data_IF_820793584757
#
_entry.id   IF_820793584757
#
_cell.length_a   1.000
_cell.length_b   1.000
_cell.length_c   1.000
_cell.angle_alpha   90.00
_cell.angle_beta   90.00
_cell.angle_gamma   90.00
#
_symmetry.space_group_name_H-M   'P 1'
#
loop_
_entity.id
_entity.type
_entity.pdbx_description
1 polymer ?
#
# COMPACT_ATOMS: atom_id res chain seq x y z
N UNK A 1 -0.91 -39.08 26.21
CA UNK A 1 -2.53 -39.96 25.83
C UNK A 1 -2.35 -40.72 24.46
N UNK A 2 -1.75 -41.42 24.74
CA UNK A 2 -1.99 -42.55 23.30
C UNK A 2 -3.57 -42.52 22.45
N UNK A 3 -3.20 -42.15 21.14
CA UNK A 3 -4.07 -42.05 20.40
C UNK A 3 -4.31 -42.98 19.18
N UNK A 4 -4.78 -43.93 19.16
CA UNK A 4 -4.67 -44.57 17.90
C UNK A 4 -6.15 -44.71 16.71
N UNK A 5 -5.32 -44.53 15.69
CA UNK A 5 -6.31 -44.24 14.70
C UNK A 5 -6.37 -45.48 13.81
N UNK A 6 -7.31 -45.94 13.86
CA UNK A 6 -7.42 -47.89 13.18
C UNK A 6 -8.92 -47.52 12.51
N UNK A 7 -8.90 -48.22 11.37
CA UNK A 7 -9.89 -48.62 10.40
C UNK A 7 -10.89 -49.67 11.49
N UNK A 8 -12.57 -49.72 11.93
CA UNK A 8 -13.17 -50.55 12.24
C UNK A 8 -13.76 -51.65 11.14
N UNK A 9 -13.54 -52.66 11.09
CA UNK A 9 -14.44 -53.49 9.95
C UNK A 9 -15.36 -54.41 10.18
N UNK A 10 -17.08 -53.34 10.54
CA UNK A 10 -17.78 -54.08 10.90
C UNK A 10 -18.86 -54.80 10.19
N UNK A 11 -19.62 -55.87 9.93
CA UNK A 11 -20.30 -56.26 9.11
C UNK A 11 -21.63 -55.51 8.04
N UNK A 12 -21.44 -54.10 8.98
CA UNK A 12 -22.29 -53.14 8.10
C UNK A 12 -22.07 -51.83 7.68
N UNK A 13 -20.67 -51.98 7.52
CA UNK A 13 -19.21 -51.08 6.98
C UNK A 13 -19.66 -49.48 7.87
N UNK A 14 -20.58 -49.80 8.98
CA UNK A 14 -20.99 -48.35 10.09
C UNK A 14 -20.23 -46.82 9.52
N UNK A 15 -18.67 -47.19 9.62
CA UNK A 15 -17.88 -45.61 9.42
C UNK A 15 -17.51 -45.43 8.25
N UNK A 16 -18.15 -46.35 7.22
CA UNK A 16 -17.93 -46.00 5.86
C UNK A 16 -16.51 -45.85 5.35
N UNK A 17 -15.58 -46.31 5.56
CA UNK A 17 -13.80 -46.43 5.79
C UNK A 17 -13.02 -44.89 6.12
N UNK A 18 -13.84 -44.46 7.46
CA UNK A 18 -13.61 -43.29 8.36
C UNK A 18 -12.50 -43.88 9.52
N UNK A 19 -11.42 -43.07 9.71
CA UNK A 19 -10.92 -44.42 10.65
C UNK A 19 -11.47 -43.46 11.92
N UNK A 20 -11.68 -44.65 13.37
CA UNK A 20 -12.16 -44.17 14.35
C UNK A 20 -10.62 -43.80 15.42
N UNK A 21 -11.31 -43.09 16.48
CA UNK A 21 -10.22 -42.47 16.86
C UNK A 21 -10.35 -43.19 18.14
N UNK A 22 -9.34 -43.61 19.15
CA UNK A 22 -9.65 -44.49 20.09
C UNK A 22 -8.57 -43.54 21.43
N UNK A 23 -9.35 -43.30 22.30
CA UNK A 23 -8.65 -42.78 23.79
C UNK A 23 -7.81 -43.51 24.76
N UNK A 24 -8.32 -44.89 24.53
CA UNK A 24 -7.66 -46.20 25.07
C UNK A 24 -6.64 -46.73 24.28
N UNK A 25 -5.79 -47.84 25.34
CA UNK A 25 -4.68 -48.55 24.45
C UNK A 25 -5.53 -49.80 24.09
N UNK A 26 -5.28 -49.88 22.60
CA UNK A 26 -5.84 -51.12 21.81
C UNK A 26 -5.07 -52.16 22.33
N UNK A 27 -5.75 -53.26 22.37
CA UNK A 27 -5.25 -54.85 23.24
C UNK A 27 -4.63 -55.42 22.34
N UNK A 28 -3.64 -55.97 21.71
CA UNK A 28 -3.16 -56.21 20.43
C UNK A 28 -4.50 -57.54 20.23
N UNK A 29 -4.67 -58.60 21.40
CA UNK A 29 -5.87 -59.30 21.13
C UNK A 29 -6.69 -59.27 20.30
N UNK A 30 -7.06 -57.55 19.49
CA UNK A 30 -8.78 -57.55 18.84
C UNK A 30 -7.85 -56.56 17.36
N UNK A 31 -6.19 -56.76 17.59
CA UNK A 31 -6.37 -56.34 15.90
C UNK A 31 -5.86 -57.48 15.18
N UNK A 32 -5.54 -56.93 13.78
CA UNK A 32 -5.54 -57.83 12.95
C UNK A 32 -3.65 -57.84 12.93
N UNK A 33 -3.06 -59.18 13.41
CA UNK A 33 -1.55 -58.56 13.33
C UNK A 33 -0.49 -58.39 11.89
N UNK A 34 -1.91 -58.40 10.59
CA UNK A 34 -1.27 -58.10 9.49
C UNK A 34 -1.63 -56.92 9.74
N UNK A 35 -2.55 -56.00 9.54
CA UNK A 35 -2.69 -54.60 9.24
C UNK A 35 -3.54 -53.81 10.09
N UNK A 36 -3.38 -54.65 11.24
CA UNK A 36 -3.74 -53.51 12.87
C UNK A 36 -4.80 -52.74 13.12
N UNK A 37 -5.78 -53.41 12.22
CA UNK A 37 -6.72 -52.42 11.96
C UNK A 37 -7.99 -53.74 13.18
N UNK A 38 -9.36 -53.34 13.45
CA UNK A 38 -10.34 -54.22 14.09
C UNK A 38 -11.02 -54.20 13.27
N UNK A 39 -11.24 -55.58 13.23
CA UNK A 39 -12.60 -56.50 12.40
C UNK A 39 -13.48 -57.26 13.37
N UNK A 40 -14.75 -57.25 12.74
CA UNK A 40 -15.57 -58.03 13.11
C UNK A 40 -15.82 -59.76 13.13
N UNK A 41 -14.79 -60.05 11.99
CA UNK A 41 -14.33 -61.11 11.24
C UNK A 41 -12.82 -61.52 11.46
N UNK A 42 -12.61 -61.69 12.80
CA UNK A 42 -10.88 -62.25 13.32
C UNK A 42 -11.34 -63.36 13.18
N UNK A 43 -9.99 -64.44 12.60
CA UNK A 43 -9.70 -65.30 12.22
C UNK A 43 -8.41 -65.68 13.24
N UNK A 44 -8.48 -66.42 14.28
CA UNK A 44 -7.21 -66.65 15.37
C UNK A 44 -6.74 -68.10 14.26
N UNK A 45 -5.50 -68.36 14.38
CA UNK A 45 -4.94 -69.51 13.78
C UNK A 45 -4.13 -70.08 15.05
N UNK A 46 -3.81 -71.68 15.27
CA UNK A 46 -3.26 -72.23 16.31
C UNK A 46 -1.94 -71.77 16.72
N UNK A 47 -1.32 -70.66 16.61
CA UNK A 47 0.06 -70.50 17.13
C UNK A 47 -0.62 -68.68 18.05
N UNK A 48 -2.17 -68.85 18.13
CA UNK A 48 -2.66 -67.50 18.90
C UNK A 48 -2.39 -66.11 17.66
N UNK A 49 -2.12 -66.27 16.46
CA UNK A 49 -2.16 -64.64 16.14
C UNK A 49 -3.25 -64.85 15.49
N UNK A 50 -3.85 -63.27 15.32
CA UNK A 50 -5.57 -63.25 15.10
C UNK A 50 -5.55 -62.47 13.63
N UNK A 51 -5.99 -62.93 12.77
CA UNK A 51 -5.89 -62.00 10.93
C UNK A 51 -7.79 -61.62 10.56
N UNK A 52 -7.87 -60.55 10.11
CA UNK A 52 -8.97 -60.53 9.54
C UNK A 52 -9.25 -61.48 8.40
N UNK A 53 -10.67 -61.66 8.00
CA UNK A 53 -10.99 -62.15 6.73
C UNK A 53 -10.33 -61.64 5.45
N UNK A 54 -10.51 -60.24 5.31
CA UNK A 54 -9.89 -60.04 4.33
C UNK A 54 -8.25 -59.96 3.87
N UNK A 55 -7.27 -60.25 5.27
CA UNK A 55 -5.89 -60.67 5.30
C UNK A 55 -5.55 -61.76 5.18
N UNK A 56 -6.60 -62.65 5.55
CA UNK A 56 -6.96 -64.16 5.37
C UNK A 56 -6.57 -64.72 3.82
N UNK A 57 -7.69 -64.22 3.19
CA UNK A 57 -8.16 -63.96 1.57
C UNK A 57 -6.47 -63.73 1.26
N UNK A 58 -5.55 -62.75 1.54
CA UNK A 58 -4.75 -62.18 0.84
C UNK A 58 -3.71 -63.27 1.04
N UNK A 59 -3.58 -63.65 2.46
CA UNK A 59 -2.64 -64.50 2.76
C UNK A 59 -2.39 -66.36 2.09
N UNK A 60 -3.53 -66.32 1.53
CA UNK A 60 -4.26 -67.92 1.38
C UNK A 60 -2.92 -68.23 -0.24
N UNK A 61 -2.44 -69.19 0.58
CA UNK A 61 -1.48 -69.85 -0.33
C UNK A 61 -2.05 -71.23 -0.24
N UNK A 62 -2.59 -71.80 -1.29
CA UNK A 62 -3.44 -72.89 -1.35
C UNK A 62 -3.83 -74.01 -0.10
N UNK A 63 -4.84 -72.92 0.59
CA UNK A 63 -5.30 -73.15 1.76
C UNK A 63 -4.73 -72.93 2.91
N UNK A 64 -3.29 -72.55 3.01
CA UNK A 64 -2.13 -72.47 3.98
C UNK A 64 -1.85 -70.78 4.44
N UNK A 65 -1.80 -70.34 5.23
CA UNK A 65 -1.28 -68.90 5.71
C UNK A 65 0.08 -69.38 6.71
N UNK A 66 0.78 -68.48 5.77
CA UNK A 66 2.13 -68.50 6.50
C UNK A 66 2.06 -67.59 7.38
N UNK A 67 2.70 -67.29 8.73
CA UNK A 67 2.74 -66.41 9.82
C UNK A 67 3.87 -65.38 8.87
N UNK A 68 3.96 -64.26 9.20
CA UNK A 68 4.56 -63.20 8.65
C UNK A 68 5.88 -62.86 9.54
N UNK A 69 5.91 -63.49 10.51
CA UNK A 69 6.99 -63.25 11.59
C UNK A 69 7.43 -64.39 12.65
N UNK A 70 6.59 -65.56 12.40
CA UNK A 70 7.13 -66.53 12.64
C UNK A 70 7.76 -68.00 11.67
N UNK A 71 8.19 -68.73 11.38
CA UNK A 71 7.91 -70.01 10.75
C UNK A 71 7.47 -70.85 10.72
N UNK A 72 5.97 -70.61 11.04
CA UNK A 72 4.77 -71.12 10.93
C UNK A 72 4.04 -71.46 9.95
N UNK A 73 3.32 -72.22 9.70
CA UNK A 73 2.31 -72.83 8.55
C UNK A 73 0.88 -72.73 8.83
N UNK A 74 -0.13 -72.50 9.11
CA UNK A 74 -1.20 -72.74 9.51
C UNK A 74 -2.22 -73.19 8.93
N UNK A 75 -2.80 -74.30 8.22
CA UNK A 75 -4.06 -74.35 7.43
C UNK A 75 -5.40 -73.37 8.00
N UNK A 76 -6.30 -72.97 6.45
CA UNK A 76 -7.30 -71.95 7.03
C UNK A 76 -7.99 -72.64 7.54
N UNK A 77 -8.94 -73.94 7.02
CA UNK A 77 -9.48 -74.60 8.24
C UNK A 77 -9.49 -75.50 9.24
N UNK A 78 -7.88 -74.64 9.82
CA UNK A 78 -7.75 -74.88 11.31
C UNK A 78 -8.30 -73.38 12.14
N UNK A 79 -8.41 -72.34 11.27
CA UNK A 79 -8.74 -70.83 12.31
C UNK A 79 -9.89 -71.14 12.61
N UNK A 80 -10.15 -70.66 13.81
CA UNK A 80 -10.97 -70.37 14.64
C UNK A 80 -11.66 -68.77 14.97
N UNK A 81 -12.96 -68.44 14.48
CA UNK A 81 -13.58 -67.05 14.67
C UNK A 81 -13.51 -66.86 16.10
N UNK A 82 -12.83 -65.67 16.26
CA UNK A 82 -12.27 -64.75 16.98
C UNK A 82 -13.51 -63.77 18.03
N UNK A 83 -14.73 -64.12 18.36
CA UNK A 83 -15.77 -62.95 18.79
C UNK A 83 -15.58 -62.60 19.63
N UNK A 84 -14.76 -62.99 20.45
CA UNK A 84 -14.26 -62.34 21.60
C UNK A 84 -13.89 -61.41 21.62
N UNK A 85 -12.73 -61.01 20.93
CA UNK A 85 -11.79 -60.13 20.30
C UNK A 85 -12.73 -58.80 19.74
N UNK A 86 -13.26 -59.09 18.79
CA UNK A 86 -14.44 -58.34 18.61
C UNK A 86 -15.49 -57.38 19.33
N UNK A 87 -16.04 -58.62 20.66
CA UNK A 87 -16.63 -58.42 21.66
C UNK A 87 -16.05 -57.00 22.87
N UNK A 88 -14.68 -57.61 22.91
CA UNK A 88 -13.69 -56.77 23.43
C UNK A 88 -13.85 -55.32 22.93
N UNK A 89 -13.18 -55.26 22.34
CA UNK A 89 -12.90 -53.90 21.18
C UNK A 89 -14.44 -52.97 20.97
N UNK A 90 -15.31 -53.57 21.34
CA UNK A 90 -16.81 -52.79 21.11
C UNK A 90 -16.92 -51.92 22.65
N UNK A 91 -15.97 -52.12 23.62
CA UNK A 91 -15.99 -51.99 24.88
C UNK A 91 -15.07 -50.53 24.92
N UNK A 92 -14.03 -50.59 23.70
CA UNK A 92 -12.97 -49.83 23.92
C UNK A 92 -13.27 -48.54 24.00
N UNK A 93 -13.10 -47.63 24.30
CA UNK A 93 -13.15 -46.00 24.72
C UNK A 93 -12.43 -45.04 22.95
N UNK A 94 -13.80 -44.33 22.07
CA UNK A 94 -13.56 -44.03 21.18
C UNK A 94 -14.23 -42.59 20.75
N UNK A 95 -13.87 -41.56 19.70
CA UNK A 95 -14.54 -40.54 19.60
C UNK A 95 -15.26 -40.86 17.78
N UNK A 96 -16.38 -39.90 17.58
CA UNK A 96 -16.85 -39.78 16.53
C UNK A 96 -15.72 -39.65 15.65
N UNK A 97 -15.88 -40.04 14.42
CA UNK A 97 -15.03 -39.90 13.08
C UNK A 97 -15.71 -38.75 12.43
N UNK A 98 -16.82 -37.62 12.90
CA UNK A 98 -17.57 -36.98 11.79
C UNK A 98 -16.48 -36.08 12.42
N UNK A 99 -16.11 -34.94 11.46
CA UNK A 99 -15.50 -33.52 11.60
C UNK A 99 -16.52 -32.86 12.41
N UNK A 100 -16.06 -32.25 13.68
CA UNK A 100 -16.93 -31.42 14.34
C UNK A 100 -17.79 -32.03 15.60
N UNK A 101 -17.59 -33.31 15.76
CA UNK A 101 -18.72 -34.11 16.57
C UNK A 101 -17.62 -34.68 17.68
N UNK A 102 -18.01 -33.99 19.14
CA UNK A 102 -17.22 -34.17 20.22
C UNK A 102 -17.86 -35.26 20.87
N UNK A 103 -18.76 -36.33 20.35
CA UNK A 103 -19.17 -37.47 20.53
C UNK A 103 -17.83 -38.01 21.31
N UNK A 104 -17.52 -38.89 22.59
CA UNK A 104 -16.78 -39.91 23.16
C UNK A 104 -17.77 -40.50 24.20
N UNK A 105 -17.58 -42.25 23.34
CA UNK A 105 -17.99 -43.24 24.25
C UNK A 105 -17.09 -44.46 23.88
N UNK A 106 -17.98 -45.84 24.86
CA UNK A 106 -17.80 -47.15 23.77
C UNK A 106 -17.90 -47.23 22.50
N UNK A 107 -17.24 -47.81 21.43
CA UNK A 107 -16.83 -48.11 20.94
C UNK A 107 -18.56 -48.78 19.99
N UNK A 108 -19.25 -49.42 21.09
CA UNK A 108 -20.64 -49.70 20.32
C UNK A 108 -21.30 -48.39 20.26
N UNK A 109 -21.52 -47.71 21.14
CA UNK A 109 -22.15 -45.93 21.43
C UNK A 109 -21.85 -45.42 20.43
N UNK A 110 -20.17 -45.34 20.01
CA UNK A 110 -20.06 -44.29 18.82
C UNK A 110 -21.07 -45.12 17.22
N UNK A 111 -20.52 -46.45 16.99
CA UNK A 111 -21.49 -47.18 16.08
C UNK A 111 -22.55 -46.55 16.06
N UNK A 112 -23.73 -46.77 17.25
CA UNK A 112 -25.18 -46.26 17.12
C UNK A 112 -25.42 -45.73 16.76
N UNK A 113 -24.20 -44.01 17.13
CA UNK A 113 -24.43 -42.60 17.11
C UNK A 113 -23.90 -42.04 15.89
N UNK A 114 -23.56 -42.74 15.17
CA UNK A 114 -22.42 -42.69 13.90
C UNK A 114 -23.95 -42.33 12.46
N UNK A 115 -24.68 -43.51 12.53
CA UNK A 115 -25.41 -43.24 11.32
C UNK A 115 -26.58 -42.25 11.84
N UNK A 116 -26.52 -41.62 12.75
CA UNK A 116 -27.71 -40.30 13.65
C UNK A 116 -27.31 -39.42 13.63
N UNK A 117 -25.56 -39.22 13.97
CA UNK A 117 -24.50 -38.07 14.08
C UNK A 117 -24.51 -37.13 13.35
N UNK A 118 -25.87 -35.83 13.47
CA UNK A 118 -26.20 -34.14 12.80
C UNK A 118 -25.11 -33.79 12.62
N UNK A 119 -23.96 -33.82 13.16
CA UNK A 119 -22.61 -33.01 13.50
C UNK A 119 -22.36 -32.23 12.34
N UNK A 120 -23.07 -32.28 10.76
CA UNK A 120 -22.23 -32.05 9.49
C UNK A 120 -22.32 -30.58 9.85
N UNK A 121 -21.26 -29.97 9.73
CA UNK A 121 -21.07 -28.53 9.72
C UNK A 121 -20.98 -28.08 8.49
N UNK A 122 -21.45 -26.86 8.36
CA UNK A 122 -21.42 -25.91 6.49
C UNK A 122 -20.47 -24.58 6.81
N UNK A 123 -19.93 -24.43 6.30
CA UNK A 123 -18.93 -23.03 6.00
C UNK A 123 -20.70 -21.92 5.29
N UNK A 124 -20.34 -20.92 6.29
CA UNK A 124 -21.11 -19.54 6.14
C UNK A 124 -20.30 -19.13 5.40
N UNK A 125 -21.31 -18.80 3.96
CA UNK A 125 -20.98 -18.12 2.67
C UNK A 125 -20.97 -16.55 3.37
N UNK A 126 -21.36 -15.79 4.25
CA UNK A 126 -21.14 -14.69 5.00
C UNK A 126 -19.66 -14.07 5.49
N UNK A 127 -19.95 -15.27 6.73
CA UNK A 127 -18.62 -14.90 7.52
C UNK A 127 -17.24 -15.70 7.71
N UNK A 128 -17.82 -17.11 7.08
CA UNK A 128 -16.70 -18.32 6.47
C UNK A 128 -16.56 -19.03 7.86
N UNK A 129 -17.18 -18.85 8.96
CA UNK A 129 -17.28 -19.84 10.34
C UNK A 129 -17.80 -21.14 9.89
N UNK A 130 -17.77 -22.08 10.56
CA UNK A 130 -18.31 -23.19 10.11
C UNK A 130 -18.99 -23.51 11.41
N UNK A 131 -20.46 -24.02 10.66
CA UNK A 131 -21.56 -23.65 11.45
C UNK A 131 -22.10 -25.22 11.71
N UNK A 132 -23.17 -25.84 12.44
CA UNK A 132 -23.70 -27.06 12.26
C UNK A 132 -24.97 -26.67 11.40
N UNK A 133 -25.32 -27.46 10.43
CA UNK A 133 -26.04 -27.33 9.23
C UNK A 133 -27.45 -26.96 9.60
N UNK A 134 -27.92 -27.43 10.91
CA UNK A 134 -28.95 -26.80 11.81
C UNK A 134 -29.06 -25.70 12.29
N UNK A 135 -28.16 -24.87 12.39
CA UNK A 135 -27.94 -24.10 12.99
C UNK A 135 -27.69 -22.69 12.00
N UNK A 136 -27.91 -23.15 10.73
CA UNK A 136 -27.11 -22.14 9.86
C UNK A 136 -28.11 -21.30 9.39
N UNK A 137 -29.36 -22.10 9.49
CA UNK A 137 -30.50 -20.20 9.30
C UNK A 137 -30.49 -19.58 10.40
N UNK A 138 -30.42 -20.01 11.82
CA UNK A 138 -30.32 -18.92 12.99
C UNK A 138 -28.90 -18.23 12.76
N UNK A 139 -28.20 -19.22 12.72
CA UNK A 139 -26.59 -17.81 12.09
C UNK A 139 -26.64 -17.03 11.57
N UNK A 140 -27.23 -17.01 10.23
CA UNK A 140 -26.97 -15.67 9.60
C UNK A 140 -28.33 -14.81 9.60
N UNK A 141 -29.48 -15.20 10.04
CA UNK A 141 -30.38 -14.19 10.73
C UNK A 141 -29.94 -13.87 12.03
N UNK A 142 -29.31 -13.94 13.25
CA UNK A 142 -29.51 -13.73 14.36
C UNK A 142 -28.26 -13.68 14.62
N UNK A 143 -27.42 -14.03 14.67
CA UNK A 143 -25.50 -14.66 14.72
C UNK A 143 -24.61 -13.87 14.04
N UNK A 144 -24.42 -13.90 12.75
CA UNK A 144 -23.32 -13.96 12.01
C UNK A 144 -22.95 -12.38 11.97
N UNK A 145 -21.95 -12.17 12.37
CA UNK A 145 -21.64 -10.73 12.32
C UNK A 145 -21.56 -10.03 11.30
N UNK A 146 -21.28 -10.93 9.73
CA UNK A 146 -21.22 -10.46 8.47
C UNK A 146 -23.39 -10.09 7.91
N UNK A 147 -23.98 -10.24 8.72
CA UNK A 147 -25.25 -10.27 8.09
C UNK A 147 -25.28 -8.86 7.94
N UNK A 148 -26.29 -8.19 7.11
CA UNK A 148 -26.41 -7.02 6.81
C UNK A 148 -27.72 -6.67 7.48
N UNK A 149 -27.73 -5.40 7.96
CA UNK A 149 -28.79 -4.46 8.52
C UNK A 149 -28.59 -3.10 8.14
N UNK A 150 -30.21 -3.04 8.53
CA UNK A 150 -29.91 -1.25 8.17
C UNK A 150 -30.02 -0.55 9.29
N UNK A 151 -29.50 1.05 9.00
CA UNK A 151 -29.19 1.80 10.06
C UNK A 151 -30.66 2.61 10.35
N UNK A 152 -30.95 2.15 11.61
CA UNK A 152 -31.79 3.02 11.74
C UNK A 152 -32.59 4.49 11.87
N UNK A 153 -31.21 4.98 11.21
CA UNK A 153 -31.21 6.49 11.20
C UNK A 153 -31.27 6.73 9.34
N UNK A 154 -30.23 6.30 8.58
CA UNK A 154 -30.07 6.26 7.66
C UNK A 154 -30.57 5.54 6.65
N UNK A 155 -31.18 4.33 7.22
CA UNK A 155 -31.48 3.27 6.21
C UNK A 155 -30.28 2.59 5.06
N UNK A 156 -29.29 3.43 5.33
CA UNK A 156 -28.23 2.09 4.80
C UNK A 156 -27.63 1.09 5.04
N UNK A 157 -27.53 -0.12 4.45
CA UNK A 157 -27.19 -1.48 4.84
C UNK A 157 -26.18 -1.52 5.00
N UNK A 158 -25.59 -1.59 6.38
CA UNK A 158 -23.95 -1.97 7.27
C UNK A 158 -24.45 -3.11 7.89
N UNK A 159 -23.29 -4.38 8.13
CA UNK A 159 -22.50 -5.31 8.30
C UNK A 159 -22.86 -5.18 10.00
N UNK A 160 -23.44 -6.21 10.80
CA UNK A 160 -23.69 -6.16 11.59
C UNK A 160 -23.00 -6.09 12.80
N UNK A 161 -21.49 -6.41 12.40
CA UNK A 161 -19.95 -5.96 13.19
C UNK A 161 -19.90 -4.58 13.39
N UNK A 162 -20.23 -3.35 12.16
CA UNK A 162 -20.27 -2.18 11.87
C UNK A 162 -20.80 -1.76 12.18
N UNK A 163 -22.65 -2.01 12.85
CA UNK A 163 -23.42 -1.02 12.82
C UNK A 163 -23.55 -0.55 13.88
N UNK A 164 -23.03 -0.56 15.15
CA UNK A 164 -22.85 0.23 16.30
C UNK A 164 -21.91 1.64 15.89
N UNK A 165 -20.57 1.27 15.69
CA UNK A 165 -19.75 2.48 15.20
C UNK A 165 -20.68 3.40 13.81
N UNK A 166 -21.26 2.84 13.15
CA UNK A 166 -21.58 3.60 11.86
C UNK A 166 -22.94 4.11 12.78
N UNK A 167 -23.42 3.98 13.62
CA UNK A 167 -24.50 4.52 14.81
C UNK A 167 -24.23 5.69 15.04
N UNK A 168 -22.89 5.55 15.80
CA UNK A 168 -22.53 6.53 16.30
C UNK A 168 -21.57 7.85 15.29
N UNK A 169 -21.42 7.54 13.91
CA UNK A 169 -20.88 8.34 13.38
C UNK A 169 -21.99 9.02 12.14
N UNK A 170 -23.08 8.58 12.38
CA UNK A 170 -24.24 8.76 11.39
C UNK A 170 -24.60 9.90 11.53
N UNK A 171 -24.90 10.89 10.05
CA UNK A 171 -25.33 11.64 10.23
C UNK A 171 -26.77 12.60 10.69
N UNK A 172 -27.20 11.28 10.09
CA UNK A 172 -28.63 11.37 10.58
C UNK A 172 -29.33 11.06 12.10
N UNK A 173 -28.50 10.63 12.75
CA UNK A 173 -28.76 10.40 14.07
C UNK A 173 -28.83 11.32 15.14
N UNK A 174 -30.28 11.15 15.69
CA UNK A 174 -30.43 12.12 16.66
C UNK A 174 -28.88 13.16 18.06
N UNK A 175 -29.00 14.07 18.03
CA UNK A 175 -28.03 14.55 18.80
C UNK A 175 -28.18 15.93 19.38
N UNK A 176 -27.58 15.91 20.63
CA UNK A 176 -27.89 17.42 21.47
C UNK A 176 -26.60 18.04 21.43
N UNK A 177 -26.58 19.29 21.19
CA UNK A 177 -25.44 20.17 21.36
C UNK A 177 -24.73 19.99 22.99
N UNK A 178 -23.34 19.75 23.13
CA UNK A 178 -23.00 19.64 24.04
C UNK A 178 -22.52 20.79 24.52
N UNK A 179 -22.75 22.37 24.22
CA UNK A 179 -22.68 23.72 24.80
C UNK A 179 -23.62 24.05 25.55
N UNK A 180 -24.86 24.46 25.02
CA UNK A 180 -25.92 24.58 25.07
C UNK A 180 -27.23 23.73 25.28
N UNK A 181 -27.01 22.24 24.94
CA UNK A 181 -27.98 21.27 25.29
C UNK A 181 -29.43 21.15 24.82
N UNK A 182 -29.23 22.20 23.78
CA UNK A 182 -30.33 21.75 22.44
C UNK A 182 -30.43 20.42 22.00
N UNK A 183 -31.76 19.87 22.04
CA UNK A 183 -31.44 18.75 20.91
C UNK A 183 -31.96 18.77 19.67
N UNK A 184 -31.67 18.50 18.72
CA UNK A 184 -31.40 18.34 16.86
C UNK A 184 -32.28 16.70 16.65
N UNK A 185 -32.70 16.59 15.82
CA UNK A 185 -33.49 15.38 15.09
C UNK A 185 -32.25 14.76 14.67
N UNK A 186 -31.45 15.46 13.76
CA UNK A 186 -29.80 14.90 13.30
C UNK A 186 -28.77 15.69 13.68
N UNK A 187 -28.08 14.86 13.71
CA UNK A 187 -26.87 15.50 13.94
C UNK A 187 -25.40 16.31 12.45
N UNK A 188 -26.49 16.05 11.33
CA UNK A 188 -26.32 17.04 9.97
C UNK A 188 -26.33 18.58 10.60
N UNK A 189 -27.82 18.47 11.14
CA UNK A 189 -27.91 19.85 11.80
C UNK A 189 -27.59 20.84 12.42
N UNK A 190 -27.74 19.99 13.75
CA UNK A 190 -26.46 20.59 14.94
C UNK A 190 -25.28 20.87 13.97
N UNK A 191 -24.70 20.05 13.30
CA UNK A 191 -23.04 20.53 13.14
C UNK A 191 -23.67 21.64 11.56
N UNK A 192 -24.34 21.76 11.10
CA UNK A 192 -24.35 22.34 9.77
C UNK A 192 -25.12 23.33 10.37
N UNK A 193 -25.78 23.79 10.87
CA UNK A 193 -26.97 24.69 11.13
C UNK A 193 -26.27 25.83 12.22
N UNK A 194 -26.21 24.87 13.52
CA UNK A 194 -26.51 24.87 15.03
C UNK A 194 -25.02 25.58 15.97
N UNK A 195 -24.22 24.64 15.46
CA UNK A 195 -22.50 24.64 16.05
C UNK A 195 -22.09 25.64 15.68
N UNK A 196 -22.04 26.56 14.82
CA UNK A 196 -21.26 27.74 14.27
C UNK A 196 -22.08 29.12 15.46
N UNK A 197 -23.50 28.75 15.51
CA UNK A 197 -23.74 30.06 15.89
C UNK A 197 -24.60 29.75 17.30
N UNK A 198 -24.22 28.74 17.66
CA UNK A 198 -24.95 28.23 19.05
C UNK A 198 -24.40 29.48 20.11
N UNK A 199 -25.04 30.34 20.95
CA UNK A 199 -24.74 31.17 22.08
C UNK A 199 -23.85 30.65 22.72
N UNK A 200 -24.14 29.09 23.54
CA UNK A 200 -23.05 28.93 24.54
C UNK A 200 -21.84 28.17 24.54
N UNK A 201 -21.35 27.86 22.96
CA UNK A 201 -20.01 27.68 22.27
C UNK A 201 -19.21 28.46 22.77
N UNK A 202 -17.64 28.58 23.28
CA UNK A 202 -16.44 29.24 23.39
C UNK A 202 -15.79 29.55 22.02
N UNK A 203 -16.07 30.66 21.97
CA UNK A 203 -15.52 31.62 20.46
C UNK A 203 -14.65 32.64 20.74
N UNK A 204 -13.18 32.53 19.93
CA UNK A 204 -11.90 33.36 20.04
C UNK A 204 -12.62 34.84 19.85
N UNK A 205 -12.07 36.18 20.33
CA UNK A 205 -12.39 36.82 19.57
C UNK A 205 -11.73 37.50 18.19
N UNK A 206 -12.94 38.12 17.29
CA UNK A 206 -12.38 38.69 16.24
C UNK A 206 -11.31 39.15 16.43
N UNK A 207 -11.09 39.93 16.70
CA UNK A 207 -9.88 40.84 16.98
C UNK A 207 -8.64 39.94 17.65
N UNK A 208 -8.58 38.84 17.66
CA UNK A 208 -6.87 38.28 17.66
C UNK A 208 -6.39 38.34 17.26
N UNK A 209 -5.98 38.32 15.92
CA UNK A 209 -4.87 38.64 15.25
C UNK A 209 -4.20 40.43 15.21
N UNK A 210 -5.09 41.36 16.62
CA UNK A 210 -4.97 42.29 16.56
C UNK A 210 -4.13 42.27 18.04
N UNK A 211 -4.48 41.08 18.68
CA UNK A 211 -3.76 41.11 20.40
C UNK A 211 -4.46 41.07 21.16
N UNK A 212 -5.62 40.79 20.63
CA UNK A 212 -7.20 40.43 21.79
C UNK A 212 -7.10 39.12 22.48
N UNK A 213 -7.03 38.84 23.30
CA UNK A 213 -6.58 36.60 24.11
C UNK A 213 -8.11 36.53 24.56
N UNK A 214 -8.72 37.26 24.28
CA UNK A 214 -10.24 37.07 25.15
C UNK A 214 -10.82 35.58 24.23
N UNK A 215 -11.85 34.83 25.24
CA UNK A 215 -12.25 33.68 24.92
C UNK A 215 -13.76 33.21 25.59
N UNK A 216 -14.49 33.36 25.29
CA UNK A 216 -15.98 33.38 26.12
C UNK A 216 -17.13 32.42 25.33
N UNK A 217 -18.04 32.12 25.85
CA UNK A 217 -19.36 31.67 24.75
C UNK A 217 -19.45 33.16 24.00
N UNK A 218 -20.44 32.58 22.72
CA UNK A 218 -21.09 33.48 21.91
C UNK A 218 -21.58 34.67 22.46
N UNK A 219 -22.42 34.30 23.10
CA UNK A 219 -23.01 35.37 24.47
C UNK A 219 -22.49 36.49 25.12
N UNK A 220 -21.47 35.98 25.87
CA UNK A 220 -20.73 36.65 26.20
C UNK A 220 -19.50 37.58 25.33
N UNK A 221 -19.49 36.66 24.23
CA UNK A 221 -18.84 37.54 23.16
C UNK A 221 -19.24 39.28 23.18
N UNK A 222 -20.63 38.87 22.72
CA UNK A 222 -21.44 40.41 22.48
C UNK A 222 -21.33 41.39 23.46
N UNK A 223 -21.08 41.09 24.75
CA UNK A 223 -20.92 42.29 25.63
C UNK A 223 -19.34 42.40 25.36
N UNK A 224 -18.46 41.73 25.23
CA UNK A 224 -17.11 41.89 25.17
C UNK A 224 -16.77 42.35 23.96
N UNK A 225 -17.10 42.49 22.59
CA UNK A 225 -17.16 43.26 21.33
C UNK A 225 -17.06 44.88 21.86
N UNK A 226 -18.23 45.17 22.24
CA UNK A 226 -18.21 46.65 22.68
C UNK A 226 -17.41 46.86 24.02
N UNK A 227 -16.06 46.22 24.02
CA UNK A 227 -15.17 46.58 25.39
C UNK A 227 -14.15 47.59 24.39
N UNK A 228 -13.78 49.15 25.45
CA UNK A 228 -12.73 49.56 24.76
C UNK A 228 -11.65 49.50 24.68
N UNK A 229 -10.84 48.27 25.38
CA UNK A 229 -9.56 47.53 24.93
C UNK A 229 -9.48 47.63 23.51
N UNK A 230 -10.59 47.49 22.84
CA UNK A 230 -10.40 46.92 21.06
C UNK A 230 -9.37 48.48 20.58
N UNK A 231 -10.46 49.44 21.01
CA UNK A 231 -9.98 50.58 20.54
C UNK A 231 -8.57 51.22 21.06
N UNK A 232 -7.61 50.44 21.67
CA UNK A 232 -6.54 50.59 21.72
C UNK A 232 -5.86 49.82 20.92
N UNK A 233 -6.33 48.14 20.28
CA UNK A 233 -6.13 47.95 19.64
C UNK A 233 -5.50 48.12 18.32
N UNK A 234 -6.79 48.85 17.58
CA UNK A 234 -6.88 49.35 16.58
C UNK A 234 -5.74 50.84 16.86
N UNK A 235 -6.23 51.82 17.71
CA UNK A 235 -5.13 52.99 17.41
C UNK A 235 -3.61 52.46 17.44
N UNK A 236 -3.16 51.39 17.97
CA UNK A 236 -1.72 50.68 18.35
C UNK A 236 -1.63 50.42 16.94
N UNK A 237 -2.13 49.54 15.90
CA UNK A 237 -1.99 49.06 14.97
C UNK A 237 -2.05 49.99 14.01
N UNK A 238 -3.31 51.33 13.94
CA UNK A 238 -3.11 52.26 13.11
C UNK A 238 -1.69 53.18 13.21
N UNK A 239 -1.12 53.40 14.19
CA UNK A 239 0.39 54.43 14.67
C UNK A 239 1.38 53.12 13.95
N UNK A 240 1.16 52.19 14.24
CA UNK A 240 2.24 51.06 13.42
C UNK A 240 2.37 51.22 11.72
N UNK A 241 1.00 51.10 11.20
CA UNK A 241 0.76 51.54 9.65
C UNK A 241 1.34 52.57 8.84
N UNK A 242 0.92 53.52 10.01
CA UNK A 242 1.63 54.98 10.12
C UNK A 242 2.42 55.25 9.67
N UNK A 243 3.58 54.58 10.06
CA UNK A 243 4.83 54.65 10.78
C UNK A 243 5.54 53.29 9.44
N UNK A 244 4.67 52.25 8.78
CA UNK A 244 5.51 51.94 8.12
C UNK A 244 5.11 52.68 7.03
N UNK A 245 3.68 53.45 6.37
CA UNK A 245 3.89 54.11 5.51
C UNK A 245 5.03 55.46 4.99
N UNK A 246 5.72 56.09 6.62
CA UNK A 246 6.68 57.30 5.90
C UNK A 246 7.88 56.05 5.98
N UNK A 247 7.87 55.32 6.48
CA UNK A 247 9.41 54.66 5.89
C UNK A 247 9.63 54.56 4.58
N UNK A 248 8.37 53.92 3.77
CA UNK A 248 7.98 53.46 2.74
C UNK A 248 8.49 54.84 2.17
N UNK A 249 7.41 55.69 2.49
CA UNK A 249 7.91 57.34 1.41
C UNK A 249 8.78 57.29 1.51
N UNK A 250 9.96 57.80 2.42
CA UNK A 250 11.30 57.76 2.67
C UNK A 250 11.65 57.04 1.50
N UNK A 251 12.08 55.66 1.91
CA UNK A 251 12.61 54.59 1.15
C UNK A 251 12.34 55.01 -1.04
N UNK A 252 11.19 55.08 -1.26
CA UNK A 252 10.65 55.70 -2.58
C UNK A 252 11.64 57.16 -2.94
N UNK A 253 11.36 57.82 -1.89
CA UNK A 253 12.20 59.32 -2.31
C UNK A 253 13.74 58.85 -2.45
N UNK A 254 14.03 58.06 -1.56
CA UNK A 254 15.60 57.76 -2.06
C UNK A 254 15.88 56.75 -3.33
N UNK A 255 14.96 56.06 -3.63
CA UNK A 255 15.12 55.68 -5.28
C UNK A 255 15.05 56.17 -5.93
N UNK A 256 13.76 57.43 -6.12
CA UNK A 256 13.85 58.47 -7.29
C UNK A 256 15.02 58.95 -7.30
N UNK A 257 15.61 59.60 -5.96
CA UNK A 257 17.03 59.73 -6.29
C UNK A 257 17.87 59.51 -7.14
N UNK A 258 18.08 58.45 -6.68
CA UNK A 258 18.98 57.12 -7.08
C UNK A 258 18.20 56.92 -8.30
N UNK A 259 17.42 56.76 -9.22
CA UNK A 259 17.08 56.92 -10.29
C UNK A 259 17.23 57.94 -11.39
N UNK A 260 16.98 59.23 -10.83
CA UNK A 260 17.86 60.66 -11.09
C UNK A 260 19.15 60.40 -11.97
N UNK A 261 19.90 59.94 -10.52
CA UNK A 261 21.39 59.96 -10.62
C UNK A 261 21.92 58.91 -12.09
N UNK A 262 21.49 58.21 -11.89
CA UNK A 262 21.40 57.28 -13.38
C UNK A 262 20.87 57.66 -14.57
N UNK A 263 19.52 58.18 -14.74
CA UNK A 263 19.24 58.56 -15.54
C UNK A 263 20.46 59.89 -16.14
N UNK A 264 20.79 61.00 -15.26
CA UNK A 264 22.04 61.57 -15.82
C UNK A 264 23.50 60.81 -16.24
N UNK A 265 23.65 59.79 -15.34
CA UNK A 265 24.71 58.95 -16.12
C UNK A 265 24.32 58.86 -17.75
N UNK A 266 23.95 58.10 -17.35
CA UNK A 266 23.45 57.81 -18.90
C UNK A 266 23.21 58.63 -20.14
N UNK A 267 22.84 59.78 -19.57
CA UNK A 267 22.27 60.81 -20.69
C UNK A 267 24.14 61.54 -21.10
N UNK A 268 25.13 61.13 -19.71
CA UNK A 268 26.26 61.64 -20.23
C UNK A 268 26.87 60.34 -21.20
N UNK A 269 26.82 59.45 -20.83
CA UNK A 269 27.10 58.30 -22.10
C UNK A 269 27.17 58.33 -23.15
N UNK A 270 25.47 58.71 -23.14
CA UNK A 270 25.13 58.62 -24.51
C UNK A 270 25.75 59.79 -25.39
N UNK A 271 26.18 61.08 -24.41
CA UNK A 271 26.92 62.20 -25.07
C UNK A 271 28.47 61.38 -25.40
N UNK A 272 29.49 61.34 -24.79
CA UNK A 272 30.37 60.36 -24.88
C UNK A 272 30.56 59.95 -25.72
N UNK A 273 29.53 58.61 -26.05
CA UNK A 273 29.05 57.78 -27.12
C UNK A 273 29.24 58.81 -28.41
N UNK A 274 28.71 59.53 -28.69
CA UNK A 274 28.23 60.43 -29.84
C UNK A 274 29.27 61.22 -30.25
N UNK A 275 30.07 61.92 -29.27
CA UNK A 275 31.08 62.52 -29.70
C UNK A 275 32.69 61.24 -29.73
N UNK A 276 32.62 59.94 -29.35
CA UNK A 276 33.54 58.97 -30.10
C UNK A 276 33.23 58.93 -31.73
N UNK A 277 31.92 58.78 -31.62
CA UNK A 277 31.57 58.44 -33.16
C UNK A 277 32.04 59.35 -33.94
N UNK A 278 31.13 60.48 -33.59
CA UNK A 278 32.24 61.67 -34.87
C UNK A 278 33.83 61.91 -34.50
N UNK A 279 34.44 61.45 -33.89
CA UNK A 279 35.73 61.57 -33.65
C UNK A 279 36.22 60.23 -34.46
N UNK A 280 35.28 59.37 -34.40
CA UNK A 280 35.72 58.36 -35.29
C UNK A 280 35.42 58.55 -36.33
N UNK A 281 34.43 59.08 -37.42
CA UNK A 281 33.70 59.23 -38.35
C UNK A 281 35.14 60.40 -39.06
N UNK A 282 35.68 61.31 -38.19
CA UNK A 282 36.29 62.17 -38.71
C UNK A 282 37.69 61.52 -39.29
N UNK A 283 38.49 59.81 -37.86
CA UNK A 283 39.50 59.67 -38.46
C UNK A 283 39.49 58.74 -39.15
N UNK A 284 38.30 57.58 -39.93
CA UNK A 284 37.62 57.31 -40.98
C UNK A 284 37.94 58.16 -42.26
N UNK A 285 37.88 59.32 -42.02
CA UNK A 285 37.95 60.23 -43.55
C UNK A 285 38.99 60.38 -43.90
N UNK A 286 40.16 60.82 -42.51
CA UNK A 286 41.40 61.06 -42.73
C UNK A 286 42.79 59.82 -42.77
N UNK A 287 41.49 58.71 -42.85
CA UNK A 287 42.43 57.25 -43.07
C UNK A 287 42.42 57.30 -44.71
N UNK A 288 40.95 57.35 -45.29
CA UNK A 288 40.93 57.55 -46.36
C UNK A 288 41.27 58.36 -47.38
N UNK A 289 41.31 59.58 -46.67
CA UNK A 289 42.29 60.87 -47.52
C UNK A 289 43.76 60.42 -47.99
N UNK A 290 44.24 59.77 -46.59
CA UNK A 290 45.90 59.40 -46.82
C UNK A 290 46.18 57.81 -47.49
N UNK A 291 45.12 57.17 -47.50
CA UNK A 291 44.93 55.90 -48.76
C UNK A 291 44.49 56.21 -50.12
N UNK A 292 43.95 57.34 -50.30
CA UNK A 292 43.75 57.99 -51.53
C UNK A 292 44.60 58.81 -52.33
N UNK A 293 45.74 59.48 -51.12
CA UNK A 293 46.88 60.10 -51.10
C UNK A 293 47.93 58.86 -51.43
N UNK A 294 48.23 57.89 -51.14
CA UNK A 294 49.10 56.79 -50.93
C UNK A 294 48.53 56.14 -52.42
N UNK A 295 47.33 56.08 -53.04
CA UNK A 295 47.04 55.38 -54.38
C UNK A 295 47.66 56.04 -55.28
N UNK A 296 47.47 57.65 -55.01
CA UNK A 296 48.01 58.96 -56.41
C UNK A 296 50.22 58.70 -56.73
N UNK A 297 50.17 58.74 -55.19
CA UNK A 297 52.00 58.22 -55.44
C UNK A 297 52.40 56.76 -56.07
N UNK A 298 51.35 55.66 -55.94
CA UNK A 298 51.74 54.63 -56.18
C UNK A 298 52.10 54.00 -57.80
N UNK A 299 50.97 54.81 -58.63
CA UNK A 299 51.21 54.91 -60.16
C UNK A 299 52.60 55.36 -60.85
N UNK A 300 53.15 56.60 -59.83
CA UNK A 300 54.34 57.06 -60.54
C UNK A 300 55.61 56.31 -59.98
N UNK A 301 55.17 55.83 -58.87
CA UNK A 301 56.50 54.48 -58.09
C UNK A 301 56.30 53.30 -59.38
N UNK A 302 55.15 52.91 -59.40
CA UNK A 302 54.92 51.69 -60.65
C UNK A 302 55.11 51.66 -61.72
N UNK A 303 55.11 52.60 -62.38
CA UNK A 303 55.45 53.63 -63.52
C UNK A 303 56.96 53.31 -63.41
N UNK A 304 57.64 54.17 -62.64
CA UNK A 304 58.91 54.33 -62.46
C UNK A 304 59.94 52.05 -62.35
N UNK A 305 59.15 51.68 -61.12
CA UNK A 305 59.38 50.70 -61.10
C UNK A 305 59.58 49.72 -62.43
N UNK A 306 58.51 49.88 -63.45
CA UNK A 306 58.14 48.72 -64.91
C UNK A 306 59.34 49.85 -65.83
N UNK A 307 59.70 51.25 -65.57
CA UNK A 307 61.02 51.58 -66.40
C UNK A 307 61.91 50.75 -66.23
N UNK A 308 62.42 50.69 -64.80
CA UNK A 308 63.36 50.31 -64.46
C UNK A 308 63.38 48.79 -64.73
N UNK A 309 62.83 48.09 -64.36
CA UNK A 309 62.65 46.44 -65.02
C UNK A 309 62.60 46.32 -66.52
N UNK A 310 62.11 47.29 -67.34
CA UNK A 310 62.31 47.32 -69.10
C UNK A 310 63.97 47.65 -69.15
N UNK A 311 64.26 48.44 -68.64
CA UNK A 311 65.44 48.54 -68.35
C UNK A 311 66.11 47.91 -68.11
N UNK A 312 66.21 47.01 -67.37
CA UNK A 312 66.79 45.53 -66.67
C UNK A 312 66.72 44.74 -67.61
N UNK A 313 65.80 44.41 -68.62
CA UNK A 313 65.64 43.44 -69.60
C UNK A 313 65.97 43.63 -70.50
N UNK A 314 66.36 45.48 -71.27
CA UNK A 314 66.94 45.67 -72.44
C UNK A 314 68.68 45.49 -71.82
N UNK A 315 68.84 45.75 -70.61
CA UNK A 315 70.62 45.16 -70.23
C UNK A 315 71.13 43.51 -70.34
N UNK A 316 69.55 42.87 -69.96
CA UNK A 316 70.35 41.55 -70.25
C UNK A 316 70.38 40.66 -71.73
N UNK A 317 69.52 41.31 -72.58
CA UNK A 317 70.26 40.69 -73.83
C UNK A 317 71.76 41.12 -74.03
N UNK A 318 72.40 42.59 -74.16
CA UNK A 318 74.43 42.39 -74.19
C UNK A 318 74.70 41.51 -72.99
N UNK A 319 74.14 41.57 -72.17
CA UNK A 319 75.25 40.52 -71.23
C UNK A 319 74.94 39.56 -71.17
N UNK A 320 74.05 38.71 -72.00
CA UNK A 320 73.86 37.30 -71.99
C UNK A 320 74.85 37.06 -73.24
N UNK A 321 74.85 38.08 -74.83
CA UNK A 321 75.92 37.62 -75.51
C UNK A 321 77.09 37.66 -75.40
N UNK A 322 77.34 38.74 -74.01
CA UNK A 322 78.56 39.00 -74.04
C UNK A 322 79.16 37.70 -72.40
N UNK A 323 77.92 36.64 -72.66
CA UNK A 323 78.39 35.82 -71.27
C UNK A 323 78.46 34.55 -72.80
N UNK A 324 77.79 34.69 -73.20
CA UNK A 324 78.16 33.65 -74.64
C UNK A 324 79.30 33.54 -75.51
N UNK A 325 79.73 35.16 -75.56
CA UNK A 325 81.39 35.14 -76.17
C UNK A 325 82.04 34.92 -75.22
N UNK A 326 82.30 34.76 -73.71
CA UNK A 326 83.04 34.88 -72.70
C UNK A 326 83.44 33.02 -72.83
N UNK A 327 82.10 32.72 -72.66
CA UNK A 327 81.71 30.85 -73.04
C UNK A 327 82.41 30.04 -74.26
N UNK A 328 82.45 30.97 -75.51
CA UNK A 328 83.33 30.79 -76.70
C UNK A 328 84.41 30.55 -76.72
N UNK A 329 85.23 31.46 -76.10
CA UNK A 329 86.69 31.89 -75.51
C UNK A 329 87.16 30.66 -74.43
N UNK A 330 86.56 29.95 -74.19
CA UNK A 330 87.16 28.38 -73.44
C UNK A 330 86.57 27.25 -74.27
#
# INVERSE_FOLDING_TARGET
MTVHKLLVKDRNHTFEGNLVTFTTDIPASVQCSLCGNISAELLKVPCGRSYCQSCVNMLDNDGVIECCNDECTHGISETTNCTEAFLEALCLTAMCPKEGCSFQGSLRDVMGHYKNCTSRTKRCTLCGEEVPQKLMSSHVADFCESRMLFCPYCEVEVEARNLESHMEDCDLRPANCTYCGEDFDTYAELRGEHLDVCPEKPVKCPYQRLGCKFQASNKEMESHLLSPAHGTLFMDRILKLEAQVQELRIENNSLKDSLRNVEDIQIKEDHLLRNMKDNQEDLMEKISELEAGAMQTHPDVDARVTELETKNAILHEPLGKLLDEIAKLK
#
